data_IF_597069679766
#
_entry.id   IF_597069679766
#
_cell.length_a   1.000
_cell.length_b   1.000
_cell.length_c   1.000
_cell.angle_alpha   90.00
_cell.angle_beta   90.00
_cell.angle_gamma   90.00
#
_symmetry.space_group_name_H-M   'P 1'
#
loop_
_entity.id
_entity.type
_entity.pdbx_description
1 polymer ?
#
# COMPACT_ATOMS: atom_id res chain seq x y z
N UNK A 1 -41.17 80.89 8.28
CA UNK A 1 -40.68 79.48 8.44
C UNK A 1 -41.59 79.39 7.61
N UNK A 2 -42.65 78.89 6.68
CA UNK A 2 -43.00 77.95 5.45
C UNK A 2 -42.66 78.80 4.32
N UNK A 3 -42.21 79.98 4.18
CA UNK A 3 -41.51 80.37 2.78
C UNK A 3 -40.02 80.36 2.59
N UNK A 4 -39.36 79.88 3.87
CA UNK A 4 -37.86 79.12 3.90
C UNK A 4 -37.96 77.59 3.54
N UNK A 5 -39.00 77.04 4.35
CA UNK A 5 -39.27 75.34 3.79
C UNK A 5 -39.66 75.05 2.04
N UNK A 6 -40.53 75.86 1.60
CA UNK A 6 -40.66 75.67 0.07
C UNK A 6 -39.77 76.78 -0.57
N UNK A 7 -38.48 77.51 -0.21
CA UNK A 7 -37.73 77.61 -1.03
C UNK A 7 -36.20 76.64 -0.94
N UNK A 8 -36.36 75.92 0.00
CA UNK A 8 -35.50 74.56 0.01
C UNK A 8 -36.26 73.32 -0.79
N UNK A 9 -37.70 73.87 -1.03
CA UNK A 9 -37.97 72.08 -1.77
C UNK A 9 -38.13 72.35 -3.17
N UNK A 10 -37.77 73.97 -3.87
CA UNK A 10 -38.00 74.12 -5.09
C UNK A 10 -36.37 74.87 -5.68
N UNK A 11 -35.47 74.65 -5.32
CA UNK A 11 -33.84 74.69 -5.58
C UNK A 11 -33.61 73.95 -6.57
N UNK A 12 -33.51 74.55 -7.79
CA UNK A 12 -32.41 73.61 -9.01
C UNK A 12 -31.57 73.57 -8.81
N UNK A 13 -30.86 71.95 -8.50
CA UNK A 13 -29.95 71.65 -8.15
C UNK A 13 -29.26 71.58 -9.26
N UNK A 14 -27.99 72.37 -9.16
CA UNK A 14 -27.19 72.06 -10.30
C UNK A 14 -26.31 70.70 -10.49
N UNK A 15 -27.18 70.04 -11.69
CA UNK A 15 -26.09 67.83 -11.59
C UNK A 15 -24.63 68.80 -11.77
N UNK A 16 -23.75 68.49 -10.84
CA UNK A 16 -22.27 68.16 -11.27
C UNK A 16 -21.93 66.87 -11.90
N UNK A 17 -21.16 66.76 -12.89
CA UNK A 17 -20.65 65.80 -13.48
C UNK A 17 -20.15 64.59 -12.44
N UNK A 18 -20.58 63.90 -12.51
CA UNK A 18 -19.75 62.70 -10.99
C UNK A 18 -19.77 62.50 -9.80
N UNK A 19 -21.07 63.45 -9.43
CA UNK A 19 -21.09 63.13 -8.01
C UNK A 19 -22.90 63.22 -7.86
N UNK A 20 -23.42 61.93 -7.28
CA UNK A 20 -24.41 62.03 -6.75
C UNK A 20 -25.70 62.81 -5.95
N UNK A 21 -26.77 63.03 -6.17
CA UNK A 21 -27.44 64.25 -5.88
C UNK A 21 -27.15 63.68 -4.15
N UNK A 22 -27.27 65.11 -3.30
CA UNK A 22 -27.53 64.48 -1.78
C UNK A 22 -29.49 64.51 -1.37
N UNK A 23 -29.61 63.19 -0.78
CA UNK A 23 -30.95 63.02 -0.51
C UNK A 23 -31.40 64.18 0.18
N UNK A 24 -32.41 64.39 0.33
CA UNK A 24 -33.06 64.99 1.14
C UNK A 24 -33.23 64.60 2.67
N UNK A 25 -33.71 64.92 3.70
CA UNK A 25 -33.60 64.32 4.87
C UNK A 25 -34.51 63.50 5.28
N UNK A 26 -35.75 64.00 4.35
CA UNK A 26 -37.14 62.82 4.41
C UNK A 26 -37.24 62.05 3.60
N UNK A 27 -35.80 61.97 2.80
CA UNK A 27 -36.27 60.67 1.74
C UNK A 27 -36.59 59.21 1.87
N UNK A 28 -37.34 59.07 1.54
CA UNK A 28 -38.07 57.04 2.23
C UNK A 28 -37.18 56.94 0.82
N UNK A 29 -36.75 55.82 0.72
CA UNK A 29 -36.31 55.10 -0.49
C UNK A 29 -37.34 53.73 -0.29
N UNK A 30 -37.85 53.90 -1.83
CA UNK A 30 -38.78 53.36 -2.37
C UNK A 30 -38.50 52.46 -3.33
N UNK A 31 -37.01 52.54 -3.75
CA UNK A 31 -36.59 51.79 -4.64
C UNK A 31 -36.58 50.47 -4.07
N UNK A 32 -37.49 49.41 -4.24
CA UNK A 32 -37.38 48.25 -3.88
C UNK A 32 -36.37 47.53 -5.10
N UNK A 33 -35.17 47.32 -4.90
CA UNK A 33 -34.47 46.46 -5.80
C UNK A 33 -34.81 44.95 -5.12
N UNK A 34 -35.57 44.25 -5.70
CA UNK A 34 -35.71 42.85 -5.76
C UNK A 34 -34.20 42.60 -6.10
N UNK A 35 -33.24 42.48 -5.00
CA UNK A 35 -32.86 41.19 -5.16
C UNK A 35 -33.29 39.84 -5.82
N UNK A 36 -34.02 39.57 -6.77
CA UNK A 36 -33.49 37.87 -7.19
C UNK A 36 -32.50 37.41 -6.82
N UNK A 37 -32.83 36.44 -5.24
CA UNK A 37 -31.46 35.80 -5.46
C UNK A 37 -32.21 34.63 -6.36
N UNK A 38 -31.64 34.91 -7.56
CA UNK A 38 -30.66 33.61 -8.52
C UNK A 38 -30.19 32.77 -7.38
N UNK A 39 -31.31 31.66 -7.01
CA UNK A 39 -30.64 30.79 -6.96
C UNK A 39 -30.27 29.98 -8.18
N UNK A 40 -29.30 30.29 -8.72
CA UNK A 40 -28.44 29.59 -9.44
C UNK A 40 -28.75 28.25 -8.64
N UNK A 41 -29.77 27.25 -9.67
CA UNK A 41 -30.15 26.08 -9.21
C UNK A 41 -28.16 25.13 -9.46
N UNK A 42 -27.76 25.27 -8.40
CA UNK A 42 -26.18 24.26 -8.01
C UNK A 42 -27.19 23.07 -7.82
N UNK A 43 -27.41 22.82 -9.33
CA UNK A 43 -27.25 21.25 -9.35
C UNK A 43 -26.15 20.52 -8.88
N UNK A 44 -26.58 19.59 -7.06
CA UNK A 44 -25.44 19.42 -6.52
C UNK A 44 -24.91 18.57 -7.41
N UNK A 45 -25.59 17.74 -8.86
CA UNK A 45 -24.70 17.24 -9.20
C UNK A 45 -23.88 17.52 -10.42
N UNK A 46 -23.73 18.94 -10.74
CA UNK A 46 -23.00 19.89 -12.14
C UNK A 46 -21.90 20.29 -11.15
N UNK A 47 -21.80 20.64 -9.77
CA UNK A 47 -20.51 21.02 -9.36
C UNK A 47 -20.21 19.92 -8.53
N UNK A 48 -20.74 18.41 -8.18
CA UNK A 48 -20.26 17.90 -7.86
C UNK A 48 -18.81 17.64 -8.26
N UNK A 49 -17.32 16.91 -7.16
CA UNK A 49 -16.14 16.71 -8.15
C UNK A 49 -16.61 15.41 -8.76
N UNK A 50 -15.78 14.83 -9.52
CA UNK A 50 -16.08 13.76 -10.35
C UNK A 50 -15.59 12.60 -9.20
N UNK A 51 -15.85 11.17 -9.76
CA UNK A 51 -15.25 10.68 -8.50
C UNK A 51 -14.15 9.99 -8.85
N UNK A 52 -13.46 10.22 -9.54
CA UNK A 52 -12.20 10.24 -9.92
C UNK A 52 -11.03 11.57 -9.31
N UNK A 53 -11.98 12.73 -9.21
CA UNK A 53 -11.38 13.60 -8.82
C UNK A 53 -11.49 13.56 -7.14
N UNK A 54 -12.68 12.99 -6.14
CA UNK A 54 -12.84 12.49 -5.10
C UNK A 54 -11.63 11.74 -4.79
N UNK A 55 -11.60 10.64 -5.35
CA UNK A 55 -10.44 9.40 -5.41
C UNK A 55 -9.28 9.97 -5.43
N UNK A 56 -9.00 10.87 -6.25
CA UNK A 56 -7.35 11.66 -5.76
C UNK A 56 -7.23 12.13 -4.88
N UNK A 57 -8.10 12.70 -4.40
CA UNK A 57 -8.25 14.03 -3.36
C UNK A 57 -7.66 13.12 -2.07
N UNK A 58 -8.68 12.02 -2.04
CA UNK A 58 -8.19 11.45 -0.82
C UNK A 58 -7.54 10.07 -0.66
N UNK A 59 -7.01 10.19 -2.24
CA UNK A 59 -5.63 9.35 -1.84
C UNK A 59 -4.05 10.50 -1.64
N UNK A 60 -4.50 11.81 -1.79
CA UNK A 60 -3.54 12.58 -1.81
C UNK A 60 -3.46 12.96 0.26
N UNK A 61 -4.84 12.71 0.62
CA UNK A 61 -4.73 12.82 2.31
C UNK A 61 -3.89 11.60 3.28
N UNK A 62 -3.91 10.36 2.42
CA UNK A 62 -3.16 9.32 2.49
C UNK A 62 -1.65 9.82 3.26
N UNK A 63 -1.10 10.60 3.07
CA UNK A 63 0.14 11.46 3.30
C UNK A 63 0.02 12.52 4.05
N UNK A 64 -1.88 12.98 4.81
CA UNK A 64 -2.03 13.87 5.73
C UNK A 64 -1.26 13.39 7.25
N UNK A 65 -1.07 14.91 7.65
CA UNK A 65 -0.32 14.43 9.37
C UNK A 65 -1.39 13.50 10.54
N UNK A 66 -2.36 13.94 10.46
CA UNK A 66 -3.28 13.48 11.37
C UNK A 66 -3.54 11.94 11.06
N UNK A 67 -3.14 11.26 11.87
CA UNK A 67 -4.00 9.44 11.47
C UNK A 67 -5.73 8.83 11.24
N UNK A 68 -6.04 10.27 12.04
CA UNK A 68 -7.88 10.27 11.43
C UNK A 68 -8.08 10.25 10.58
N UNK A 69 -7.17 11.00 9.83
CA UNK A 69 -7.29 11.87 8.26
C UNK A 69 -6.91 10.28 6.98
N UNK A 70 -5.70 10.36 7.64
CA UNK A 70 -4.78 8.74 6.80
C UNK A 70 -5.89 7.44 6.89
N UNK A 71 -6.82 7.08 8.05
CA UNK A 71 -7.72 6.30 8.19
C UNK A 71 -8.93 6.01 7.31
N UNK A 72 -9.35 7.65 7.39
CA UNK A 72 -10.80 8.02 6.88
C UNK A 72 -11.02 7.66 5.49
N UNK A 73 -9.61 8.69 4.89
CA UNK A 73 -9.17 8.52 3.55
C UNK A 73 -9.37 7.36 2.93
N UNK A 74 -8.52 6.32 3.44
CA UNK A 74 -7.86 4.97 3.51
C UNK A 74 -9.48 3.94 3.25
N UNK A 75 -10.42 4.10 3.90
CA UNK A 75 -11.73 3.72 4.59
C UNK A 75 -12.68 4.15 3.25
N UNK A 76 -12.58 5.29 2.72
CA UNK A 76 -13.18 5.70 1.57
C UNK A 76 -12.64 5.49 0.08
N UNK A 77 -11.69 4.94 0.40
CA UNK A 77 -10.85 4.38 -0.79
C UNK A 77 -11.10 3.20 -1.15
N UNK A 78 -11.33 1.81 0.05
CA UNK A 78 -11.51 0.52 0.07
C UNK A 78 -12.83 0.28 -0.08
N UNK A 79 -14.55 1.61 0.48
CA UNK A 79 -15.28 1.17 -0.01
C UNK A 79 -15.74 1.71 -1.37
N UNK A 80 -15.01 2.78 -2.34
CA UNK A 80 -15.10 3.19 -3.70
C UNK A 80 -14.28 1.67 -4.41
N UNK A 81 -13.07 1.14 -3.96
CA UNK A 81 -13.10 -0.32 -4.73
C UNK A 81 -13.57 -1.32 -4.64
N UNK A 82 -14.58 -1.63 -3.58
CA UNK A 82 -15.69 -2.54 -3.01
C UNK A 82 -16.07 -2.56 -4.05
N UNK A 83 -17.09 -1.28 -4.21
CA UNK A 83 -18.22 -1.16 -5.41
C UNK A 83 -18.20 -1.37 -6.80
N UNK A 84 -16.36 -1.16 -7.15
CA UNK A 84 -15.71 -0.59 -8.35
C UNK A 84 -14.92 -1.83 -8.76
N UNK A 85 -15.23 -2.88 -8.22
CA UNK A 85 -13.87 -3.60 -8.32
C UNK A 85 -13.04 -4.23 -9.78
N UNK A 86 -14.02 -3.98 -10.99
CA UNK A 86 -13.18 -3.46 -12.21
C UNK A 86 -13.31 -2.59 -13.17
N UNK A 87 -13.48 -1.50 -12.44
CA UNK A 87 -13.36 -0.46 -12.99
C UNK A 87 -13.01 0.73 -11.75
N UNK A 88 -11.64 0.50 -11.27
CA UNK A 88 -11.18 1.29 -10.31
C UNK A 88 -11.01 2.80 -10.75
N UNK A 89 -11.38 4.02 -10.53
CA UNK A 89 -10.88 5.56 -10.73
C UNK A 89 -9.58 5.68 -11.00
N UNK A 90 -8.49 4.75 -10.63
CA UNK A 90 -7.24 5.30 -11.02
C UNK A 90 -6.95 3.86 -11.36
N UNK A 91 -5.50 3.28 -11.97
CA UNK A 91 -4.57 2.27 -11.86
C UNK A 91 -3.74 2.07 -10.96
N UNK A 92 -3.83 0.58 -10.07
CA UNK A 92 -3.42 0.62 -9.11
C UNK A 92 -2.08 0.70 -9.25
N UNK A 93 -1.16 0.91 -10.25
CA UNK A 93 0.27 1.35 -10.20
C UNK A 93 0.31 3.07 -9.63
N UNK A 94 -0.82 4.05 -9.80
CA UNK A 94 -0.82 4.53 -9.37
C UNK A 94 -0.94 4.94 -7.99
N UNK A 95 -2.02 4.29 -7.03
CA UNK A 95 -2.53 3.95 -6.13
C UNK A 95 -1.68 3.55 -4.77
N UNK A 96 -0.59 2.34 -5.27
CA UNK A 96 0.37 1.47 -4.93
C UNK A 96 0.74 3.11 -4.06
N UNK A 97 2.12 3.34 -5.17
CA UNK A 97 3.26 4.42 -4.19
C UNK A 97 2.38 5.29 -2.92
N UNK A 98 1.27 5.63 -2.84
CA UNK A 98 0.67 6.63 -2.22
C UNK A 98 0.35 5.44 -0.68
N UNK A 99 0.38 4.38 -0.93
CA UNK A 99 -0.32 3.70 0.12
C UNK A 99 0.95 2.75 1.05
N UNK A 100 1.49 2.28 0.18
CA UNK A 100 2.87 1.80 0.60
C UNK A 100 3.71 2.12 1.91
N UNK A 101 4.03 3.23 1.72
CA UNK A 101 4.11 3.52 2.67
C UNK A 101 3.24 3.77 4.27
N UNK A 102 2.03 3.36 4.21
CA UNK A 102 1.38 3.30 5.38
C UNK A 102 1.67 1.51 5.89
N UNK A 103 2.67 0.85 5.52
CA UNK A 103 2.69 -0.53 6.18
C UNK A 103 3.46 0.09 7.25
N UNK A 104 4.00 1.16 7.65
CA UNK A 104 5.20 1.43 8.23
C UNK A 104 4.49 2.59 9.72
N UNK A 105 3.20 2.89 9.42
CA UNK A 105 2.59 4.05 9.86
C UNK A 105 2.68 3.75 11.05
N UNK A 106 2.99 4.59 11.99
CA UNK A 106 2.92 4.38 13.76
C UNK A 106 1.30 4.12 14.39
N UNK A 107 0.22 4.59 13.48
CA UNK A 107 -1.56 4.28 14.27
C UNK A 107 -1.55 2.81 13.78
N UNK A 108 -1.75 2.18 14.46
CA UNK A 108 -2.53 0.48 14.10
C UNK A 108 -4.02 0.84 13.36
N UNK A 109 -4.68 1.79 13.67
CA UNK A 109 -5.69 1.66 13.29
C UNK A 109 -5.80 2.06 11.54
N UNK A 110 -4.55 2.61 10.92
CA UNK A 110 -4.22 3.27 10.07
C UNK A 110 -3.46 1.63 9.20
N UNK A 111 -2.84 0.86 9.74
CA UNK A 111 -2.32 -0.05 9.30
C UNK A 111 -3.41 -1.25 9.03
N UNK A 112 -4.30 -1.09 10.06
CA UNK A 112 -5.61 -2.46 9.76
C UNK A 112 -6.78 -1.97 8.84
N UNK A 113 -6.80 -0.30 8.61
CA UNK A 113 -7.18 0.08 7.48
C UNK A 113 -6.87 -0.67 6.16
N UNK A 114 -5.56 -0.19 6.07
CA UNK A 114 -4.99 -1.02 4.85
C UNK A 114 -4.45 -1.80 4.48
N UNK A 115 -4.65 -2.79 4.87
CA UNK A 115 -4.40 -4.10 5.08
C UNK A 115 -6.16 -4.52 4.69
N UNK A 116 -7.64 -3.54 4.61
CA UNK A 116 -8.62 -3.97 4.09
C UNK A 116 -8.46 -3.71 2.73
N UNK A 117 -8.04 -2.37 2.56
CA UNK A 117 -7.53 -1.72 1.48
C UNK A 117 -7.10 -3.02 0.21
N UNK A 118 -5.25 -3.35 0.83
CA UNK A 118 -5.06 -4.28 0.01
C UNK A 118 -5.68 -5.35 -0.41
N UNK A 119 -6.88 -6.02 0.34
CA UNK A 119 -7.09 -7.32 0.27
C UNK A 119 -8.60 -6.88 -0.58
N UNK A 120 -8.85 -5.42 -0.65
CA UNK A 120 -10.21 -5.48 -1.76
C UNK A 120 -9.69 -4.47 -3.34
N UNK A 121 -8.22 -4.50 -3.31
CA UNK A 121 -7.25 -4.54 -4.55
C UNK A 121 -7.56 -6.12 -5.55
N UNK A 122 -7.64 -5.65 -6.80
CA UNK A 122 -7.66 -7.02 -7.57
C UNK A 122 -6.52 -7.72 -7.94
N UNK A 123 -6.54 -9.28 -7.58
CA UNK A 123 -5.18 -10.07 -7.27
C UNK A 123 -4.02 -9.69 -8.38
N UNK A 124 -4.72 -9.76 -9.68
CA UNK A 124 -4.06 -9.78 -10.94
C UNK A 124 -3.02 -8.80 -11.01
N UNK A 125 -3.47 -7.41 -10.44
CA UNK A 125 -2.90 -6.28 -10.43
C UNK A 125 -1.75 -6.07 -9.52
N UNK A 126 -2.09 -6.74 -8.41
CA UNK A 126 -1.08 -6.97 -7.05
C UNK A 126 -0.07 -7.51 -7.24
N UNK A 127 -0.15 -8.90 -7.99
CA UNK A 127 1.13 -10.10 -8.54
C UNK A 127 1.82 -9.08 -9.26
N UNK A 128 1.67 -8.21 -10.13
CA UNK A 128 2.74 -6.97 -10.54
C UNK A 128 3.83 -6.08 -10.11
N UNK A 129 2.77 -6.02 -9.03
CA UNK A 129 3.49 -5.10 -7.91
C UNK A 129 4.22 -5.56 -6.76
N UNK A 130 4.40 -7.16 -6.63
CA UNK A 130 4.82 -7.26 -5.42
C UNK A 130 6.16 -7.28 -5.20
N UNK A 131 7.18 -6.58 -5.38
CA UNK A 131 8.34 -6.52 -5.54
C UNK A 131 8.36 -4.99 -4.65
N UNK A 132 7.45 -4.06 -5.01
CA UNK A 132 7.14 -2.68 -4.48
C UNK A 132 6.60 -2.82 -3.15
N UNK A 133 5.91 -3.50 -2.89
CA UNK A 133 4.71 -3.95 -1.76
C UNK A 133 5.99 -4.28 -1.29
N UNK A 134 6.89 -6.17 -1.40
CA UNK A 134 7.22 -6.32 -0.23
C UNK A 134 8.94 -5.82 -0.26
N UNK A 135 9.57 -4.48 -0.23
CA UNK A 135 10.28 -3.88 -0.14
C UNK A 135 9.90 -3.03 1.41
N UNK A 136 8.76 -2.49 1.50
CA UNK A 136 7.79 -2.05 2.54
C UNK A 136 7.86 -3.07 3.51
N UNK A 137 7.16 -4.44 3.09
CA UNK A 137 6.82 -5.01 4.54
C UNK A 137 8.09 -5.95 4.91
N UNK A 138 9.18 -6.20 3.75
CA UNK A 138 10.66 -6.44 4.71
C UNK A 138 11.03 -5.07 5.82
N UNK A 139 10.73 -3.89 5.48
CA UNK A 139 11.12 -2.59 6.22
C UNK A 139 10.14 -3.34 7.48
N UNK A 140 9.03 -3.13 7.57
CA UNK A 140 7.92 -3.57 8.58
C UNK A 140 8.60 -4.79 9.34
N UNK A 141 9.25 -5.61 8.93
CA UNK A 141 9.49 -6.89 9.78
C UNK A 141 10.85 -6.70 10.40
N UNK A 142 11.64 -5.80 10.21
CA UNK A 142 12.68 -5.24 10.51
C UNK A 142 13.07 -4.28 11.60
N UNK A 143 11.46 -3.58 11.74
CA UNK A 143 10.88 -2.45 12.40
C UNK A 143 11.57 -2.73 14.27
N UNK A 144 11.52 -1.77 15.17
CA UNK A 144 11.61 -2.00 16.00
C UNK A 144 10.24 -2.02 17.01
N UNK A 145 9.11 -1.81 16.64
CA UNK A 145 8.29 -1.69 16.99
C UNK A 145 7.55 -2.72 16.31
N UNK A 146 7.02 -3.87 17.77
CA UNK A 146 6.53 -5.10 17.60
C UNK A 146 5.12 -5.21 17.17
N UNK A 147 4.63 -4.60 16.88
CA UNK A 147 3.38 -4.14 16.50
C UNK A 147 3.43 -3.67 14.91
N UNK A 148 3.98 -3.41 14.58
CA UNK A 148 4.55 -2.95 13.21
C UNK A 148 4.92 -3.83 12.68
N UNK A 149 5.97 -5.08 13.13
CA UNK A 149 6.26 -6.58 12.73
C UNK A 149 4.90 -6.96 12.71
N UNK A 150 3.76 -7.28 13.62
CA UNK A 150 3.20 -7.69 13.48
C UNK A 150 2.35 -7.74 12.25
N UNK A 151 1.91 -6.61 11.94
CA UNK A 151 1.35 -6.00 10.97
C UNK A 151 1.93 -6.10 9.49
N UNK A 152 3.02 -6.25 9.61
CA UNK A 152 3.84 -6.94 8.16
C UNK A 152 3.99 -8.23 7.87
N UNK A 153 3.47 -9.18 8.93
CA UNK A 153 3.63 -9.85 8.73
C UNK A 153 2.32 -10.55 8.49
N UNK A 154 0.94 -10.28 8.71
CA UNK A 154 -0.33 -10.05 8.21
C UNK A 154 -0.81 -9.66 6.64
N UNK A 155 0.29 -8.15 6.05
CA UNK A 155 0.56 -8.21 5.48
C UNK A 155 1.45 -8.94 3.98
N UNK A 156 2.65 -9.53 4.64
CA UNK A 156 3.10 -10.89 3.96
C UNK A 156 2.30 -11.78 3.74
N UNK A 157 1.53 -12.88 5.15
CA UNK A 157 0.83 -13.69 4.97
C UNK A 157 0.07 -13.43 3.91
N UNK A 158 -0.89 -12.37 3.21
CA UNK A 158 -1.93 -12.20 2.37
C UNK A 158 -0.88 -12.15 1.36
N UNK A 159 -0.09 -11.54 0.57
CA UNK A 159 0.63 -11.39 -0.20
C UNK A 159 0.98 -13.13 -0.93
N UNK A 160 1.60 -13.92 0.19
CA UNK A 160 1.73 -14.96 0.12
C UNK A 160 0.66 -15.93 -0.22
N UNK A 161 -0.62 -15.57 0.09
CA UNK A 161 -1.96 -16.33 -0.57
C UNK A 161 -2.25 -15.62 -2.11
N UNK A 162 -2.21 -14.14 -1.95
CA UNK A 162 -2.40 -13.70 -3.43
C UNK A 162 -1.74 -14.33 -4.75
N UNK A 163 -0.56 -13.78 -4.20
CA UNK A 163 0.32 -14.00 -5.12
C UNK A 163 1.76 -14.64 -4.73
N UNK A 164 1.83 -15.89 -4.46
CA UNK A 164 3.25 -16.04 -3.46
C UNK A 164 4.33 -16.82 -4.37
N UNK A 165 4.21 -17.03 -5.63
CA UNK A 165 4.96 -17.36 -6.82
C UNK A 165 5.58 -16.11 -7.20
N UNK A 166 4.71 -15.29 -7.41
CA UNK A 166 5.37 -13.57 -7.76
C UNK A 166 6.27 -13.19 -7.13
N UNK A 167 6.23 -13.24 -5.88
CA UNK A 167 6.72 -13.08 -4.47
C UNK A 167 7.94 -13.75 -4.11
N UNK A 168 8.21 -14.88 -4.56
CA UNK A 168 9.48 -15.82 -4.40
C UNK A 168 10.33 -16.03 -5.65
N UNK A 169 9.97 -15.27 -6.89
CA UNK A 169 10.39 -15.28 -8.19
C UNK A 169 10.90 -14.06 -8.30
N UNK A 170 10.21 -12.50 -7.63
CA UNK A 170 10.59 -11.35 -8.28
C UNK A 170 12.08 -11.09 -7.41
N UNK A 171 12.64 -9.71 -7.99
CA UNK A 171 14.06 -9.72 -7.52
C UNK A 171 14.32 -9.56 -6.25
N UNK A 172 15.07 -10.10 -5.52
CA UNK A 172 15.65 -10.21 -4.35
C UNK A 172 14.25 -10.73 -2.81
N UNK A 173 12.95 -11.27 -4.04
CA UNK A 173 12.07 -11.90 -3.30
C UNK A 173 11.83 -12.99 -2.36
N UNK A 174 13.21 -14.01 -3.03
CA UNK A 174 13.29 -15.09 -2.10
C UNK A 174 14.37 -14.64 -1.09
N UNK A 175 15.81 -14.58 -1.18
CA UNK A 175 16.89 -14.66 -0.07
C UNK A 175 16.51 -13.19 0.67
N UNK A 176 16.64 -12.17 0.71
CA UNK A 176 16.34 -11.49 0.97
C UNK A 176 15.48 -11.18 2.06
N UNK A 177 14.11 -12.04 1.75
CA UNK A 177 13.15 -12.23 2.92
C UNK A 177 13.38 -13.35 3.27
N UNK A 178 14.22 -14.49 2.69
CA UNK A 178 14.75 -15.55 3.96
C UNK A 178 15.68 -14.67 4.84
N UNK A 179 16.40 -13.56 4.64
CA UNK A 179 17.26 -12.97 5.67
C UNK A 179 16.66 -12.41 6.76
N UNK A 180 15.81 -11.58 6.52
CA UNK A 180 14.64 -11.01 6.99
C UNK A 180 13.95 -12.24 8.13
N UNK A 181 13.67 -13.13 7.83
CA UNK A 181 13.28 -14.50 8.96
C UNK A 181 14.08 -14.29 9.61
N UNK A 182 15.51 -14.61 9.24
CA UNK A 182 16.10 -15.19 10.40
C UNK A 182 17.09 -14.34 10.92
N UNK A 183 16.95 -12.80 10.59
CA UNK A 183 16.91 -11.65 11.21
C UNK A 183 16.18 -11.73 12.60
N UNK A 184 14.66 -12.01 12.05
CA UNK A 184 13.41 -11.82 13.21
C UNK A 184 13.25 -12.83 13.70
N UNK A 185 14.08 -14.38 13.68
CA UNK A 185 13.81 -15.20 14.37
C UNK A 185 15.16 -15.02 15.20
N UNK A 186 16.38 -14.50 15.08
CA UNK A 186 17.54 -14.70 15.54
C UNK A 186 18.08 -15.69 15.34
N UNK A 187 17.98 -16.43 14.75
CA UNK A 187 18.33 -17.58 13.97
C UNK A 187 19.98 -17.12 12.64
N UNK A 188 20.38 -16.19 12.88
CA UNK A 188 21.25 -15.86 12.08
C UNK A 188 23.10 -16.73 11.97
N UNK A 189 22.89 -16.92 10.68
CA UNK A 189 24.60 -17.97 10.85
C UNK A 189 25.83 -16.86 11.50
N UNK A 190 26.57 -17.82 12.06
CA UNK A 190 27.56 -17.25 12.69
C UNK A 190 28.54 -16.37 11.31
N UNK A 191 28.83 -17.03 10.45
CA UNK A 191 29.72 -16.10 9.73
C UNK A 191 29.31 -14.38 9.42
N UNK A 192 27.98 -14.23 9.46
CA UNK A 192 27.63 -13.42 9.34
C UNK A 192 27.96 -12.43 10.41
N UNK A 193 27.24 -12.67 11.55
CA UNK A 193 28.10 -12.20 12.91
C UNK A 193 29.42 -11.49 13.19
N UNK A 194 30.72 -12.24 12.37
CA UNK A 194 31.88 -11.94 12.64
C UNK A 194 32.05 -10.53 11.39
N UNK A 195 31.01 -9.96 10.05
CA UNK A 195 30.98 -8.95 9.49
C UNK A 195 30.50 -8.01 9.85
N UNK A 196 29.43 -8.11 10.86
CA UNK A 196 28.55 -7.07 11.66
C UNK A 196 29.37 -6.70 12.91
N UNK A 197 30.39 -6.99 12.79
CA UNK A 197 31.16 -6.18 13.94
C UNK A 197 30.31 -5.99 15.46
N UNK A 198 31.46 -6.38 16.67
CA UNK A 198 30.79 -6.35 17.80
C UNK A 198 29.61 -5.73 18.69
N UNK A 199 28.43 -5.39 18.14
CA UNK A 199 27.42 -4.67 18.26
C UNK A 199 26.24 -5.60 17.82
N UNK A 200 25.98 -6.72 17.85
CA UNK A 200 24.84 -7.56 17.81
C UNK A 200 25.03 -8.15 19.09
N UNK A 201 24.16 -7.07 19.95
CA UNK A 201 23.10 -8.23 21.07
C UNK A 201 22.76 -9.24 20.57
N UNK A 202 22.86 -10.20 20.72
CA UNK A 202 22.18 -11.87 20.91
C UNK A 202 20.86 -11.33 21.99
N UNK A 203 20.02 -10.80 20.96
CA UNK A 203 18.82 -11.11 21.44
C UNK A 203 18.06 -12.67 21.12
N UNK A 204 18.61 -13.79 22.08
CA UNK A 204 18.23 -15.23 22.25
C UNK A 204 16.50 -14.65 22.22
N UNK A 205 15.68 -15.35 21.38
CA UNK A 205 14.24 -15.37 21.16
C UNK A 205 14.40 -15.61 22.30
N UNK A 206 13.34 -14.94 23.31
CA UNK A 206 12.82 -15.39 24.14
C UNK A 206 11.71 -16.05 23.87
N UNK A 207 10.90 -17.37 24.35
CA UNK A 207 9.90 -17.83 23.35
C UNK A 207 8.65 -17.59 24.44
N UNK A 208 8.38 -16.41 25.87
CA UNK A 208 7.82 -16.22 26.65
C UNK A 208 7.40 -17.00 27.39
N UNK A 209 6.44 -16.38 28.54
CA UNK A 209 5.36 -17.36 28.68
C UNK A 209 4.26 -17.79 27.90
N UNK A 210 3.71 -19.00 27.82
CA UNK A 210 2.70 -19.68 27.14
C UNK A 210 1.79 -18.09 26.96
N UNK A 211 1.21 -18.09 25.77
CA UNK A 211 0.18 -16.90 25.91
C UNK A 211 0.05 -15.52 25.70
N UNK A 212 1.91 -15.26 26.15
CA UNK A 212 2.00 -13.80 25.48
C UNK A 212 1.74 -13.33 24.42
N UNK A 213 1.87 -12.01 24.43
CA UNK A 213 1.99 -11.56 23.08
C UNK A 213 3.25 -11.46 22.14
N UNK A 214 4.54 -11.67 23.12
CA UNK A 214 5.64 -12.38 22.45
C UNK A 214 5.43 -13.46 21.30
N UNK A 215 4.94 -14.79 22.24
CA UNK A 215 4.63 -16.22 22.15
C UNK A 215 4.04 -15.94 20.53
N UNK A 216 2.88 -15.13 21.03
CA UNK A 216 1.69 -15.08 20.04
C UNK A 216 2.59 -14.54 18.54
N UNK A 217 3.11 -13.48 18.51
CA UNK A 217 4.34 -13.01 17.16
C UNK A 217 5.22 -13.76 17.06
N UNK A 218 6.13 -15.24 17.75
CA UNK A 218 6.47 -15.88 17.67
C UNK A 218 5.94 -16.77 16.42
N UNK A 219 5.05 -17.65 17.22
CA UNK A 219 3.74 -18.68 16.27
C UNK A 219 3.62 -18.20 14.81
N UNK A 220 3.21 -17.17 14.91
CA UNK A 220 2.88 -16.03 13.66
C UNK A 220 4.00 -15.85 12.74
N UNK A 221 5.05 -15.69 13.43
CA UNK A 221 6.60 -15.37 12.50
C UNK A 221 6.62 -17.25 11.66
N UNK A 222 6.65 -18.26 12.37
CA UNK A 222 6.84 -19.34 12.14
C UNK A 222 5.70 -19.85 11.41
N UNK A 223 4.32 -19.43 11.20
CA UNK A 223 3.69 -20.16 10.07
C UNK A 223 3.88 -19.20 9.28
N UNK A 224 3.96 -17.75 9.20
CA UNK A 224 4.22 -17.33 7.71
C UNK A 224 5.43 -17.73 6.82
N UNK A 225 6.62 -17.74 7.63
CA UNK A 225 7.37 -18.21 7.10
C UNK A 225 7.87 -19.85 7.01
N UNK A 226 6.31 -20.79 6.88
CA UNK A 226 6.25 -22.32 6.95
C UNK A 226 5.55 -22.09 5.59
N UNK A 227 4.79 -20.65 5.24
CA UNK A 227 3.47 -20.67 3.96
C UNK A 227 4.87 -19.96 3.54
N UNK A 228 5.80 -19.30 3.38
CA UNK A 228 6.74 -18.66 2.64
C UNK A 228 7.74 -19.79 2.10
N UNK A 229 8.23 -20.64 2.78
CA UNK A 229 8.79 -21.70 1.95
C UNK A 229 8.13 -22.94 1.07
N UNK A 230 6.65 -23.13 1.79
CA UNK A 230 5.70 -23.57 1.34
C UNK A 230 5.70 -23.10 -0.65
N UNK A 231 5.18 -21.85 -0.75
CA UNK A 231 5.42 -21.17 -1.78
C UNK A 231 6.62 -20.95 -2.68
N UNK A 232 8.07 -21.14 -1.95
CA UNK A 232 9.24 -20.87 -2.65
C UNK A 232 9.77 -22.79 -2.99
N UNK A 233 9.21 -24.07 -2.38
CA UNK A 233 9.43 -25.00 -2.85
C UNK A 233 8.35 -25.85 -3.76
N UNK A 234 7.25 -25.22 -3.91
CA UNK A 234 6.68 -26.07 -4.83
C UNK A 234 6.53 -24.92 -6.30
N UNK A 235 6.74 -25.91 -7.08
CA UNK A 235 6.77 -25.49 -8.86
C UNK A 235 5.39 -25.28 -9.45
N UNK A 236 5.72 -24.05 -9.74
CA UNK A 236 4.45 -23.53 -10.71
C UNK A 236 3.61 -24.55 -11.90
N UNK A 237 4.47 -25.44 -12.27
CA UNK A 237 3.84 -26.42 -12.64
C UNK A 237 3.24 -27.55 -12.66
N UNK A 238 3.34 -27.78 -10.94
CA UNK A 238 2.69 -28.42 -10.19
C UNK A 238 1.35 -28.05 -9.89
N UNK A 239 0.42 -27.15 -10.44
CA UNK A 239 -0.55 -26.80 -10.71
C UNK A 239 -1.71 -27.77 -11.64
N UNK A 240 -0.84 -28.75 -12.14
CA UNK A 240 -2.02 -29.87 -13.15
C UNK A 240 -3.53 -30.00 -12.40
N UNK A 241 -3.90 -29.63 -11.31
CA UNK A 241 -5.18 -29.60 -11.16
C UNK A 241 -6.21 -28.35 -11.25
N UNK A 242 -5.66 -27.74 -11.62
CA UNK A 242 -6.36 -26.27 -12.31
C UNK A 242 -6.89 -27.05 -13.66
N UNK A 243 -8.48 -27.35 -13.71
CA UNK A 243 -8.92 -28.03 -14.60
C UNK A 243 -8.60 -27.59 -15.88
N UNK A 244 -9.59 -28.41 -17.02
CA UNK A 244 -9.05 -28.76 -18.69
C UNK A 244 -9.37 -27.16 -19.06
N UNK A 245 -9.27 -25.79 -18.52
CA UNK A 245 -9.24 -24.51 -19.26
C UNK A 245 -8.75 -24.11 -20.47
N UNK A 246 -7.62 -24.73 -19.61
CA UNK A 246 -6.36 -24.65 -21.30
C UNK A 246 -6.03 -25.31 -22.16
N UNK A 247 -6.97 -26.84 -22.46
CA UNK A 247 -6.21 -27.53 -23.43
C UNK A 247 -6.50 -26.86 -24.93
N UNK A 248 -7.79 -25.70 -25.14
CA UNK A 248 -7.74 -25.30 -26.31
C UNK A 248 -6.90 -24.27 -27.20
N UNK A 249 -6.24 -24.13 -26.32
CA UNK A 249 -4.62 -22.98 -26.87
C UNK A 249 -3.85 -23.49 -27.48
N UNK A 250 -3.91 -23.16 -29.05
CA UNK A 250 -2.82 -23.49 -29.56
C UNK A 250 -1.26 -23.19 -29.46
N UNK A 251 -0.32 -23.88 -29.06
CA UNK A 251 0.90 -22.90 -28.02
C UNK A 251 1.30 -22.01 -28.76
N UNK A 252 0.88 -21.62 -30.19
CA UNK A 252 1.53 -20.46 -31.05
C UNK A 252 0.53 -19.61 -30.29
N UNK A 253 -0.73 -19.46 -29.91
CA UNK A 253 -1.74 -18.41 -29.38
C UNK A 253 -1.34 -18.07 -27.71
N UNK A 254 -0.54 -19.11 -27.03
CA UNK A 254 -0.26 -19.29 -25.65
C UNK A 254 0.54 -17.90 -25.59
N UNK A 255 -0.35 -16.94 -24.52
CA UNK A 255 -0.01 -15.57 -24.01
C UNK A 255 1.77 -15.53 -23.56
N UNK A 256 2.43 -16.82 -23.01
CA UNK A 256 3.58 -17.21 -22.30
C UNK A 256 4.67 -17.20 -23.41
N UNK A 257 4.36 -17.48 -24.64
CA UNK A 257 5.42 -17.20 -25.42
C UNK A 257 5.77 -15.52 -26.27
N UNK A 258 4.51 -15.40 -25.98
CA UNK A 258 4.88 -13.35 -26.34
C UNK A 258 5.85 -12.86 -25.11
N UNK A 259 6.80 -12.02 -26.02
CA UNK A 259 8.01 -11.72 -25.44
C UNK A 259 7.86 -10.50 -24.52
N UNK A 260 6.49 -9.54 -24.30
CA UNK A 260 6.12 -8.80 -23.59
C UNK A 260 5.11 -9.77 -22.68
N UNK A 261 6.80 -9.88 -21.41
CA UNK A 261 6.45 -10.45 -19.78
C UNK A 261 5.82 -9.36 -18.86
N UNK A 262 4.54 -9.09 -18.40
CA UNK A 262 4.62 -7.93 -17.74
C UNK A 262 5.50 -8.21 -16.37
N UNK A 263 6.36 -8.79 -16.63
CA UNK A 263 7.63 -9.07 -15.46
C UNK A 263 8.75 -8.47 -15.53
N UNK A 264 9.56 -8.25 -14.57
CA UNK A 264 10.47 -6.99 -14.43
C UNK A 264 11.72 -7.48 -15.89
N UNK A 265 12.01 -8.18 -15.77
CA UNK A 265 13.29 -8.72 -16.26
C UNK A 265 12.68 -9.54 -17.84
N UNK A 266 12.77 -9.19 -19.35
CA UNK A 266 12.35 -9.44 -20.06
C UNK A 266 13.50 -10.37 -20.84
N UNK A 267 14.95 -10.25 -20.26
CA UNK A 267 16.61 -10.70 -20.69
C UNK A 267 16.71 -11.12 -19.90
N UNK A 268 16.02 -11.79 -19.15
CA UNK A 268 16.24 -12.90 -18.01
C UNK A 268 17.21 -14.17 -18.21
N UNK A 269 16.38 -14.92 -19.41
CA UNK A 269 17.27 -15.96 -20.18
C UNK A 269 18.15 -15.84 -20.32
N UNK A 270 18.43 -14.86 -21.21
CA UNK A 270 19.50 -14.55 -22.37
C UNK A 270 20.73 -14.68 -21.67
N UNK A 271 20.94 -14.35 -19.65
CA UNK A 271 22.00 -14.52 -18.62
C UNK A 271 23.16 -13.76 -19.59
N UNK A 272 23.30 -12.65 -20.46
CA UNK A 272 24.18 -12.08 -20.95
C UNK A 272 25.14 -11.44 -20.82
N UNK A 273 25.34 -10.69 -19.21
CA UNK A 273 26.25 -10.16 -18.29
C UNK A 273 26.85 -11.36 -17.08
N UNK A 274 26.76 -13.06 -17.55
CA UNK A 274 27.16 -13.99 -16.32
C UNK A 274 25.98 -13.85 -14.92
N UNK A 275 26.73 -14.45 -13.76
CA UNK A 275 25.52 -14.60 -12.68
C UNK A 275 25.85 -12.98 -12.00
N UNK A 276 24.67 -12.82 -11.61
CA UNK A 276 24.75 -11.21 -11.13
C UNK A 276 25.63 -11.67 -9.75
N UNK A 277 26.23 -10.39 -9.67
CA UNK A 277 27.76 -9.92 -8.55
C UNK A 277 26.74 -9.86 -7.36
N UNK A 278 25.11 -9.99 -7.33
CA UNK A 278 24.59 -9.76 -5.95
C UNK A 278 23.57 -10.61 -5.95
N UNK A 279 23.87 -11.58 -5.59
CA UNK A 279 23.17 -12.87 -5.07
C UNK A 279 21.85 -12.54 -4.18
N UNK A 280 21.76 -11.84 -3.43
CA UNK A 280 20.92 -11.42 -2.59
C UNK A 280 19.59 -10.81 -3.24
N UNK A 281 19.91 -10.15 -4.64
CA UNK A 281 18.92 -9.30 -5.61
C UNK A 281 18.27 -10.19 -6.62
N UNK A 282 19.46 -11.42 -6.85
CA UNK A 282 18.67 -12.31 -7.71
C UNK A 282 17.68 -12.54 -7.59
N UNK A 283 17.33 -13.01 -9.35
CA UNK A 283 15.71 -13.95 -9.40
C UNK A 283 15.90 -15.37 -9.17
N UNK A 284 15.02 -15.58 -8.48
CA UNK A 284 15.07 -17.55 -8.15
C UNK A 284 13.58 -18.01 -8.66
N UNK A 285 13.96 -18.20 -10.17
CA UNK A 285 12.31 -18.75 -10.51
C UNK A 285 12.12 -20.27 -10.33
N UNK A 286 13.28 -20.45 -10.53
CA UNK A 286 12.80 -22.24 -10.30
C UNK A 286 13.02 -23.17 -8.69
N UNK A 287 11.73 -23.46 -8.20
CA UNK A 287 11.97 -24.24 -6.86
C UNK A 287 13.89 -25.24 -6.84
N UNK A 288 14.14 -25.77 -7.36
CA UNK A 288 15.62 -25.86 -7.62
C UNK A 288 17.03 -25.20 -7.03
N UNK A 289 16.32 -23.75 -7.58
CA UNK A 289 17.79 -22.84 -7.51
C UNK A 289 16.96 -22.32 -6.42
N UNK A 290 15.42 -22.30 -6.18
CA UNK A 290 15.58 -21.80 -5.00
C UNK A 290 15.79 -22.84 -3.13
N UNK A 291 15.75 -23.97 -4.03
CA UNK A 291 16.46 -25.17 -2.79
C UNK A 291 17.77 -24.87 -2.50
N UNK A 292 18.33 -25.40 -3.97
CA UNK A 292 19.69 -25.14 -3.30
C UNK A 292 20.40 -23.77 -2.79
N UNK A 293 19.88 -22.46 -3.22
CA UNK A 293 19.99 -21.08 -2.34
C UNK A 293 19.68 -21.87 -0.47
N UNK A 294 18.49 -21.93 -0.71
CA UNK A 294 18.32 -22.18 1.22
C UNK A 294 19.21 -23.46 1.74
N UNK A 295 19.50 -24.49 1.15
CA UNK A 295 20.71 -25.13 1.32
C UNK A 295 21.80 -24.67 2.13
N UNK A 296 22.46 -23.60 0.96
CA UNK A 296 23.51 -23.19 1.16
C UNK A 296 23.68 -22.03 2.60
N UNK A 297 22.31 -21.11 2.30
CA UNK A 297 22.53 -20.24 3.49
C UNK A 297 21.29 -20.24 4.84
N UNK A 298 20.52 -21.16 4.57
CA UNK A 298 19.70 -21.31 5.27
C UNK A 298 19.37 -22.20 6.69
N UNK A 299 19.72 -23.32 5.71
CA UNK A 299 19.26 -24.48 6.15
C UNK A 299 19.79 -25.14 7.91
N UNK A 300 21.34 -24.67 8.06
CA UNK A 300 21.89 -24.97 8.83
C UNK A 300 21.11 -24.09 10.08
N UNK A 301 20.73 -22.81 10.00
CA UNK A 301 20.50 -21.90 10.69
C UNK A 301 18.95 -21.94 11.14
N UNK A 302 17.93 -22.24 10.18
CA UNK A 302 16.52 -23.11 10.33
C UNK A 302 17.07 -24.52 11.14
N UNK A 303 17.58 -25.20 10.65
CA UNK A 303 17.32 -26.61 11.68
C UNK A 303 18.32 -26.12 13.41
N UNK A 304 18.95 -25.55 13.35
CA UNK A 304 19.51 -25.00 14.93
C UNK A 304 18.19 -24.45 15.68
N UNK A 305 17.74 -23.56 15.29
CA UNK A 305 16.64 -22.62 15.36
C UNK A 305 15.07 -23.52 15.88
N UNK A 306 15.60 -24.39 15.00
CA UNK A 306 14.37 -25.52 15.64
C UNK A 306 14.34 -26.44 16.46
N UNK A 307 16.06 -26.62 16.25
CA UNK A 307 16.53 -27.78 18.02
C UNK A 307 16.31 -26.46 18.98
N UNK A 308 16.89 -25.56 19.03
CA UNK A 308 16.73 -24.69 20.03
C UNK A 308 15.35 -24.52 20.66
N UNK A 309 14.01 -24.45 19.79
CA UNK A 309 12.60 -24.31 19.59
C UNK A 309 12.07 -25.07 20.69
N UNK A 310 12.24 -26.75 20.37
CA UNK A 310 11.76 -27.78 20.95
C UNK A 310 12.51 -28.10 22.37
N UNK A 311 13.96 -27.49 22.51
CA UNK A 311 13.95 -27.52 23.70
C UNK A 311 13.77 -26.92 25.15
N UNK A 312 13.28 -25.40 24.09
CA UNK A 312 12.47 -24.22 25.40
C UNK A 312 11.17 -24.98 25.59
N UNK A 313 10.87 -25.70 24.46
CA UNK A 313 9.10 -25.65 24.54
C UNK A 313 8.33 -26.99 25.30
N UNK A 314 9.91 -27.60 25.53
CA UNK A 314 9.51 -29.12 26.12
C UNK A 314 8.64 -29.20 27.28
#
# INVERSE_FOLDING_TARGET
>A
KKKRENKQDFQKTKLKVGKTKAKAANFTDTSFKAKSIVLNQQSLTAAAPSIDQQFTHQLSLCSSKTDSQRRDAINYLTNTVAERPNNLPLPVATILPKIQPLILDASNSVRAALTKLLRALPPAHIATHVDHILLYVRAGMTHLAAEIRASSLDVLEWLLQTAGQELVSCAGGWLKTLQCFLTLLGWQSSKQEQAAGNWSSERAVSFGKPGSAASKLLIKQLNVLTMFLRAGFTDATSAEDAGPANASCFPLCSTEHQVLYARSNPFRGLNLFGAPKDAENAMYDDAEARKRSFDDVAVRAVARGIQAAKQEGG
#
